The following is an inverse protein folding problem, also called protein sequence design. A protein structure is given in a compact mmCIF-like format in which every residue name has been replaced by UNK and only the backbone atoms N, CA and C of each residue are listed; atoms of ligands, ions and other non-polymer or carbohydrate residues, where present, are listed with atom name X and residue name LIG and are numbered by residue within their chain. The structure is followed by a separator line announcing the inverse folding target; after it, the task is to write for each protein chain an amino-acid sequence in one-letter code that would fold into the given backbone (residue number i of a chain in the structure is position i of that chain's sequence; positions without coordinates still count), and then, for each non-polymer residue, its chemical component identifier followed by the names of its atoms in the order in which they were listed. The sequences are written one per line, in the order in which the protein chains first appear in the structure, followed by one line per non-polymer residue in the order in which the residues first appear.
data_IF_806063951115
#
_entry.id   IF_806063951115
#
_cell.length_a   1.000
_cell.length_b   1.000
_cell.length_c   1.000
_cell.angle_alpha   90.00
_cell.angle_beta   90.00
_cell.angle_gamma   90.00
#
_symmetry.space_group_name_H-M   'P 1'
#
loop_
_entity.id
_entity.type
_entity.pdbx_description
1 polymer ?
#
# COMPACT_ATOMS: atom_id res chain seq x y z
N UNK A 1 -1.96 -16.98 4.16
CA UNK A 1 -0.62 -16.73 4.13
C UNK A 1 -0.01 -15.86 2.75
N UNK A 2 1.31 -15.13 3.09
CA UNK A 2 1.99 -14.36 2.17
C UNK A 2 2.76 -15.72 1.19
N UNK A 3 2.41 -15.12 -0.17
CA UNK A 3 3.39 -15.99 -1.32
C UNK A 3 4.56 -15.09 -1.31
N UNK A 4 5.90 -15.56 -0.96
CA UNK A 4 6.73 -15.07 -0.53
C UNK A 4 7.52 -15.58 -1.99
N UNK A 5 7.13 -16.86 -2.41
CA UNK A 5 7.99 -17.36 -3.83
C UNK A 5 7.75 -16.24 -4.74
N UNK A 6 6.65 -15.44 -5.00
CA UNK A 6 6.59 -14.87 -6.01
C UNK A 6 6.03 -13.18 -5.49
N UNK A 7 6.86 -12.60 -4.49
CA UNK A 7 7.27 -11.50 -3.92
C UNK A 7 7.24 -10.49 -5.40
N UNK A 8 8.58 -10.60 -5.68
CA UNK A 8 9.14 -9.76 -6.74
C UNK A 8 8.17 -9.87 -8.14
N UNK A 9 7.92 -11.20 -8.10
CA UNK A 9 6.89 -10.67 -9.20
C UNK A 9 5.43 -9.86 -9.38
N UNK A 10 4.67 -9.84 -8.06
CA UNK A 10 3.92 -9.28 -7.89
C UNK A 10 3.77 -7.59 -7.89
N UNK A 11 5.44 -7.69 -6.98
CA UNK A 11 5.89 -6.08 -6.76
C UNK A 11 5.84 -5.35 -8.35
N UNK A 12 7.04 -6.04 -9.57
CA UNK A 12 7.10 -5.53 -10.79
C UNK A 12 5.74 -5.69 -11.35
N UNK A 13 4.97 -6.40 -11.65
CA UNK A 13 3.78 -6.69 -12.55
C UNK A 13 2.37 -5.60 -12.48
N UNK A 14 2.54 -4.82 -10.75
CA UNK A 14 1.69 -3.67 -10.10
C UNK A 14 2.98 -2.51 -10.83
N UNK A 15 3.68 -2.51 -10.53
CA UNK A 15 4.79 -1.19 -10.84
C UNK A 15 4.56 -1.09 -12.64
N UNK A 16 4.41 -1.69 -12.83
CA UNK A 16 4.29 -2.26 -14.82
C UNK A 16 2.92 -1.53 -15.13
N UNK A 17 2.09 -1.83 -14.29
CA UNK A 17 0.51 -1.62 -14.39
C UNK A 17 0.06 0.12 -13.94
N UNK A 18 0.69 0.15 -12.97
CA UNK A 18 -0.02 1.24 -11.81
C UNK A 18 0.50 2.82 -12.44
N UNK A 19 -0.24 3.50 -11.92
CA UNK A 19 -0.15 5.10 -12.60
C UNK A 19 -0.62 5.55 -11.06
N UNK A 20 0.22 6.15 -10.91
CA UNK A 20 0.30 6.89 -9.53
C UNK A 20 -0.71 8.36 -9.24
N UNK A 21 -1.89 8.17 -8.29
CA UNK A 21 -2.83 9.49 -8.94
C UNK A 21 -2.92 9.91 -6.97
N UNK A 22 -2.87 10.97 -6.67
CA UNK A 22 -2.63 11.78 -5.34
C UNK A 22 -4.57 11.35 -4.95
N UNK A 23 -5.04 11.39 -3.72
CA UNK A 23 -6.33 11.47 -2.84
C UNK A 23 -6.61 12.65 -3.46
N UNK A 24 -6.55 13.39 -3.54
CA UNK A 24 -7.13 15.18 -3.46
C UNK A 24 -7.55 15.47 -4.76
N UNK A 25 -7.01 14.27 -6.05
CA UNK A 25 -7.40 14.52 -7.35
C UNK A 25 -8.26 13.58 -7.62
N UNK A 26 -8.30 12.25 -6.96
CA UNK A 26 -9.02 11.36 -7.00
C UNK A 26 -10.71 10.77 -6.20
N UNK A 27 -10.34 11.49 -4.82
CA UNK A 27 -11.65 11.58 -3.99
C UNK A 27 -11.51 12.59 -3.25
N UNK A 28 -10.64 13.60 -3.21
CA UNK A 28 -10.87 14.83 -2.57
C UNK A 28 -9.97 14.89 -1.10
N UNK A 29 -9.42 13.70 -0.41
CA UNK A 29 -9.19 13.70 1.25
C UNK A 29 -8.32 12.40 0.55
N UNK A 30 -7.35 11.94 1.93
CA UNK A 30 -7.14 10.68 2.03
C UNK A 30 -7.41 9.57 2.72
N UNK A 31 -7.86 8.57 1.46
CA UNK A 31 -8.44 7.55 1.31
C UNK A 31 -7.46 6.18 0.95
N UNK A 32 -7.88 5.21 1.86
CA UNK A 32 -7.46 3.73 2.06
C UNK A 32 -8.16 2.63 1.14
N UNK A 33 -7.50 2.30 0.04
CA UNK A 33 -8.67 1.56 -1.01
C UNK A 33 -7.74 0.36 -1.58
N UNK A 34 -8.52 -0.77 -1.83
CA UNK A 34 -7.30 -1.97 -2.70
C UNK A 34 -8.06 -1.94 -3.55
N UNK A 35 -7.04 -1.71 -5.20
CA UNK A 35 -7.59 -1.76 -6.27
C UNK A 35 -7.60 -3.56 -6.79
N UNK A 36 -9.20 -3.77 -6.85
CA UNK A 36 -9.21 -5.26 -6.84
C UNK A 36 -9.19 -5.40 -8.82
N UNK A 37 -9.35 -4.71 -9.67
CA UNK A 37 -9.44 -4.67 -10.93
C UNK A 37 -8.98 -3.52 -11.54
N UNK A 38 -8.34 -3.68 -12.89
CA UNK A 38 -7.80 -2.30 -14.21
C UNK A 38 -9.31 -1.37 -13.56
N UNK A 39 -8.55 0.45 -13.87
CA UNK A 39 -7.45 0.20 -13.91
C UNK A 39 -6.63 0.57 -12.83
N UNK A 40 -5.69 -0.01 -12.40
CA UNK A 40 -4.58 0.01 -11.08
C UNK A 40 -4.10 1.69 -11.21
N UNK A 41 -4.64 2.56 -10.26
CA UNK A 41 -4.16 3.70 -10.03
C UNK A 41 -4.84 4.08 -8.25
N UNK A 42 -3.76 4.62 -7.93
CA UNK A 42 -4.19 5.52 -6.44
C UNK A 42 -2.85 6.14 -6.29
N UNK A 43 -2.58 6.40 -4.81
CA UNK A 43 -1.29 6.49 -4.40
C UNK A 43 -0.68 5.61 -3.78
N UNK A 44 0.06 5.76 -2.72
CA UNK A 44 1.07 4.79 -2.12
C UNK A 44 0.59 3.92 -0.92
N UNK A 45 -0.43 4.73 -0.40
CA UNK A 45 -1.16 3.74 0.64
C UNK A 45 -2.33 2.73 -0.31
N UNK A 46 -2.78 2.96 -1.44
CA UNK A 46 -3.70 2.27 -2.01
C UNK A 46 -2.52 1.51 -2.89
N UNK A 47 -1.25 1.23 -3.40
CA UNK A 47 -0.65 0.64 -3.98
C UNK A 47 -0.06 -0.73 -2.84
N UNK A 48 0.40 -0.10 -1.59
CA UNK A 48 0.72 -1.10 -0.83
C UNK A 48 -0.38 -1.99 -0.28
N UNK A 49 -1.55 -1.36 -0.05
CA UNK A 49 -2.90 -2.26 0.20
C UNK A 49 -2.69 -3.08 -1.04
N UNK A 50 -2.97 -2.70 -2.11
CA UNK A 50 -3.35 -3.59 -3.47
C UNK A 50 -2.00 -4.75 -3.55
N UNK A 51 -0.99 -4.09 -3.28
CA UNK A 51 0.06 -4.98 -3.26
C UNK A 51 0.06 -6.54 -2.10
N UNK A 52 -0.36 -6.27 -0.77
CA UNK A 52 -0.41 -7.23 0.01
C UNK A 52 -1.61 -8.07 -0.42
N UNK A 53 -2.81 -7.38 -0.88
CA UNK A 53 -3.74 -8.19 -1.36
C UNK A 53 -3.66 -9.16 -2.53
N UNK A 54 -2.73 -9.07 -3.35
CA UNK A 54 -2.52 -9.56 -4.68
C UNK A 54 -1.20 -11.17 -3.66
N UNK A 55 -0.85 -10.43 -2.61
CA UNK A 55 0.55 -11.20 -2.24
C UNK A 55 -0.27 -12.35 -1.46
N UNK A 56 -1.60 -11.98 -1.19
CA UNK A 56 -2.25 -12.85 0.44
C UNK A 56 -3.38 -13.75 -1.10
N UNK A 57 -2.93 -13.69 -2.38
CA UNK A 57 -3.51 -14.78 -3.37
C UNK A 57 -4.85 -14.14 -3.28
N UNK A 58 -5.18 -12.63 -3.67
CA UNK A 58 -6.52 -12.30 -3.87
C UNK A 58 -7.64 -12.58 -3.07
N UNK A 59 -7.22 -13.06 -1.81
CA UNK A 59 -7.92 -13.36 -0.60
C UNK A 59 -7.72 -12.53 0.36
N UNK A 60 -9.34 -11.15 0.58
CA UNK A 60 -9.63 -10.89 1.81
C UNK A 60 -9.32 -11.67 3.28
N UNK A 61 -9.61 -12.69 3.48
CA UNK A 61 -9.51 -13.72 4.67
C UNK A 61 -7.90 -13.61 4.90
N UNK A 62 -7.30 -13.98 3.63
CA UNK A 62 -5.99 -14.03 4.08
C UNK A 62 -4.78 -12.85 4.16
N UNK A 63 -5.46 -11.56 3.68
CA UNK A 63 -5.09 -10.24 3.79
C UNK A 63 -5.47 -9.57 5.22
N UNK A 64 -6.19 -10.13 5.37
CA UNK A 64 -6.81 -9.56 7.04
C UNK A 64 -6.07 -10.42 8.09
N UNK A 65 -5.56 -11.72 7.51
CA UNK A 65 -5.06 -12.55 8.66
C UNK A 65 -3.68 -11.99 8.78
N UNK A 66 -2.96 -11.84 7.44
CA UNK A 66 -1.36 -11.34 7.16
C UNK A 66 -1.16 -9.80 7.99
N UNK A 67 -2.17 -9.06 7.89
CA UNK A 67 -2.29 -7.74 8.81
C UNK A 67 -2.23 -8.24 10.12
N UNK A 68 -3.17 -8.66 11.01
CA UNK A 68 -3.46 -8.97 12.00
C UNK A 68 -2.43 -9.59 12.71
N UNK A 69 -1.38 -10.69 11.85
CA UNK A 69 -0.58 -11.59 12.70
C UNK A 69 0.83 -10.60 12.47
N UNK A 70 0.78 -9.45 11.45
CA UNK A 70 1.66 -8.47 11.43
C UNK A 70 3.25 -8.99 10.31
N UNK A 71 2.33 -9.84 9.51
CA UNK A 71 3.70 -10.84 8.89
C UNK A 71 3.70 -10.17 7.36
N UNK A 72 2.96 -8.79 7.55
CA UNK A 72 2.93 -7.70 6.39
C UNK A 72 2.75 -6.53 7.08
N UNK A 73 3.03 -5.59 7.20
CA UNK A 73 2.76 -4.05 7.93
C UNK A 73 3.17 -2.89 6.72
N UNK A 74 2.25 -2.27 7.33
CA UNK A 74 2.54 -0.72 6.47
C UNK A 74 3.27 0.40 7.27
N UNK A 75 4.10 0.68 6.63
CA UNK A 75 5.00 1.78 7.37
C UNK A 75 4.98 3.12 6.83
N UNK A 76 5.16 3.78 7.53
CA UNK A 76 5.27 5.60 7.12
C UNK A 76 6.58 6.18 6.93
N UNK A 77 7.15 6.27 6.16
CA UNK A 77 8.59 7.01 6.05
C UNK A 77 8.46 8.16 5.44
N UNK A 78 9.62 9.15 5.90
CA UNK A 78 9.53 10.29 5.54
C UNK A 78 10.86 10.40 4.01
N UNK A 79 9.97 11.36 3.03
CA UNK A 79 10.58 11.78 1.80
C UNK A 79 11.71 12.65 1.52
N UNK A 80 13.24 12.89 1.07
CA UNK A 80 13.73 13.58 1.00
C UNK A 80 13.46 14.96 0.58
N UNK A 81 12.40 15.31 -0.07
CA UNK A 81 11.61 16.10 -0.56
C UNK A 81 10.43 16.97 0.37
N UNK A 82 10.63 16.63 1.86
CA UNK A 82 9.56 16.72 2.51
C UNK A 82 8.17 16.04 2.58
N UNK A 83 7.49 15.52 3.61
CA UNK A 83 6.17 14.58 3.20
C UNK A 83 6.42 13.55 4.04
N UNK A 84 5.18 12.46 4.08
CA UNK A 84 5.37 11.74 4.15
C UNK A 84 5.13 10.32 2.87
N UNK A 85 5.42 9.34 3.33
CA UNK A 85 5.37 8.05 2.20
C UNK A 85 4.45 6.78 2.88
N UNK A 86 4.13 6.48 2.15
CA UNK A 86 3.65 4.46 3.15
C UNK A 86 4.32 3.91 2.11
N UNK A 87 5.33 2.83 2.69
CA UNK A 87 5.56 1.54 1.79
C UNK A 87 5.29 0.06 3.17
N UNK A 88 5.36 -1.08 2.06
CA UNK A 88 4.69 -2.33 2.39
C UNK A 88 6.06 -2.69 3.02
N UNK A 89 6.52 -3.19 3.93
CA UNK A 89 7.29 -4.24 5.09
C UNK A 89 6.69 -5.66 5.05
N UNK A 90 7.28 -6.35 4.63
CA UNK A 90 7.09 -8.04 4.23
C UNK A 90 8.76 -8.47 4.85
N UNK A 91 9.22 -8.93 6.05
CA UNK A 91 9.97 -9.43 6.92
C UNK A 91 10.76 -8.23 7.03
N UNK A 92 12.18 -8.07 6.57
CA UNK A 92 13.08 -6.89 6.63
C UNK A 92 13.21 -6.58 5.05
N UNK A 93 12.18 -6.75 4.31
CA UNK A 93 12.07 -6.46 3.16
C UNK A 93 10.99 -5.13 2.83
N UNK A 94 11.09 -4.41 1.82
CA UNK A 94 10.61 -3.48 1.79
C UNK A 94 9.98 -2.98 0.41
N UNK A 95 8.90 -2.27 -0.13
CA UNK A 95 8.55 -2.32 -1.35
C UNK A 95 7.47 -1.34 -1.67
N UNK A 96 7.43 -0.22 -2.86
CA UNK A 96 6.64 0.80 -2.87
C UNK A 96 6.49 1.10 -4.33
N UNK A 97 5.86 1.65 -4.39
CA UNK A 97 5.41 2.55 -5.95
C UNK A 97 6.61 2.92 -7.16
N UNK A 98 7.76 2.84 -6.35
CA UNK A 98 8.91 3.41 -7.34
C UNK A 98 10.21 2.37 -7.16
N UNK A 99 9.82 1.29 -6.33
CA UNK A 99 10.89 0.01 -6.12
C UNK A 99 10.13 -1.40 -7.32
N UNK A 100 11.21 -1.72 -7.70
CA UNK A 100 10.81 -3.26 -8.82
C UNK A 100 10.80 -4.79 -8.28
N UNK A 101 11.34 -4.19 -6.91
CA UNK A 101 11.17 -5.41 -6.18
C UNK A 101 11.33 -5.47 -4.47
N UNK A 102 11.54 -5.91 -3.94
CA UNK A 102 11.49 -6.29 -2.91
C UNK A 102 12.70 -5.51 -2.29
N UNK A 103 13.66 -4.48 -1.81
CA UNK A 103 14.64 -4.29 -1.20
C UNK A 103 14.90 -4.30 -0.05
N UNK A 104 16.18 -4.41 0.43
CA UNK A 104 16.16 -3.87 2.25
C UNK A 104 16.04 -2.36 2.10
N UNK A 105 15.94 -1.55 3.87
CA UNK A 105 15.67 -0.58 4.00
C UNK A 105 16.99 0.01 3.40
N UNK A 106 18.39 -0.27 3.42
CA UNK A 106 19.31 0.84 3.11
C UNK A 106 19.55 0.62 1.28
N UNK A 107 19.03 0.08 0.85
CA UNK A 107 19.13 0.13 -1.01
C UNK A 107 17.47 1.09 -1.35
N UNK A 108 16.01 1.10 -0.24
CA UNK A 108 15.46 1.80 -0.37
C UNK A 108 15.83 2.99 -0.31
N UNK A 109 16.54 3.51 0.94
CA UNK A 109 17.42 5.04 1.16
C UNK A 109 17.99 5.15 0.46
N UNK A 110 18.75 4.39 0.03
CA UNK A 110 19.89 4.95 -1.17
C UNK A 110 18.98 4.96 -2.43
N UNK A 111 18.25 4.41 -2.87
CA UNK A 111 17.64 4.54 -4.11
C UNK A 111 16.13 5.74 -4.47
N UNK A 112 16.11 5.86 -3.42
CA UNK A 112 14.27 6.54 -3.23
C UNK A 112 14.71 7.45 -1.84
N UNK A 113 15.89 7.45 -1.42
CA UNK A 113 15.64 9.18 -0.33
C UNK A 113 15.19 9.21 0.55
N UNK A 114 14.43 8.00 0.83
CA UNK A 114 13.50 7.99 1.87
C UNK A 114 14.25 7.68 3.23
N UNK A 115 13.98 8.74 4.59
CA UNK A 115 14.15 8.63 5.54
C UNK A 115 13.20 7.43 6.94
N UNK A 116 14.20 6.60 7.53
CA UNK A 116 13.13 5.47 8.47
C UNK A 116 12.39 6.92 9.21
N UNK A 117 11.60 6.24 9.37
CA UNK A 117 10.07 6.66 10.18
C UNK A 117 10.01 5.92 10.75
N UNK A 118 9.74 6.02 12.42
CA UNK A 118 9.30 4.72 13.36
C UNK A 118 8.01 4.23 13.21
N UNK A 119 7.09 5.24 12.48
CA UNK A 119 5.52 4.88 12.56
C UNK A 119 5.16 3.60 12.06
N UNK A 120 4.43 2.99 12.73
CA UNK A 120 4.06 1.54 11.46
C UNK A 120 2.52 1.85 12.12
N UNK A 121 1.97 1.39 11.11
CA UNK A 121 0.22 1.28 11.27
C UNK A 121 -0.08 0.17 12.30
N UNK A 122 -0.90 0.01 12.85
CA UNK A 122 -0.87 -1.06 13.66
C UNK A 122 -2.35 -1.73 13.05
N UNK A 123 -2.87 -3.21 13.39
CA UNK A 123 -4.03 -3.44 12.40
C UNK A 123 -4.68 -3.03 12.67
N UNK A 124 -5.40 -2.54 13.87
CA UNK A 124 -6.80 -2.13 14.07
C UNK A 124 -6.66 -0.30 13.52
N UNK A 125 -5.51 0.40 13.39
CA UNK A 125 -5.47 1.47 12.72
C UNK A 125 -6.03 1.24 10.46
N UNK A 126 -5.31 0.42 10.08
CA UNK A 126 -5.46 -0.10 9.03
C UNK A 126 -7.04 -0.38 8.52
N UNK A 127 -7.39 -1.30 9.93
CA UNK A 127 -8.58 -1.51 9.37
C UNK A 127 -9.67 -0.26 9.45
N UNK A 128 -9.53 0.51 10.84
CA UNK A 128 -10.21 1.78 11.19
C UNK A 128 -10.29 2.65 9.63
N UNK A 129 -9.10 3.36 9.05
CA UNK A 129 -8.58 3.73 7.88
C UNK A 129 -9.54 2.89 6.48
N UNK A 130 -9.42 2.08 6.71
CA UNK A 130 -9.81 1.21 5.46
C UNK A 130 -11.78 1.26 5.41
N UNK A 131 -11.72 0.70 6.20
CA UNK A 131 -13.63 1.12 7.13
C UNK A 131 -13.86 2.22 6.55
N UNK A 132 -13.46 3.76 6.58
CA UNK A 132 -13.77 4.84 6.86
C UNK A 132 -13.52 4.89 5.53
N UNK A 133 -13.02 4.66 4.82
CA UNK A 133 -12.64 5.19 3.36
C UNK A 133 -13.68 4.63 2.40
N UNK A 134 -14.17 3.39 2.78
CA UNK A 134 -15.25 2.55 1.89
C UNK A 134 -16.19 3.26 2.40
N UNK A 135 -16.82 4.18 3.26
CA UNK A 135 -18.17 4.94 3.52
C UNK A 135 -17.64 6.07 2.98
N UNK A 136 -16.94 6.85 2.60
CA UNK A 136 -16.59 7.74 2.22
C UNK A 136 -17.15 7.53 0.71
N UNK A 137 -16.41 6.63 0.09
CA UNK A 137 -16.30 6.24 -1.77
C UNK A 137 -18.01 5.78 -2.09
N UNK A 138 -18.35 5.38 -0.74
CA UNK A 138 -19.78 4.61 -1.34
C UNK A 138 -20.82 6.18 -1.20
N UNK A 139 -20.53 7.09 0.03
CA UNK A 139 -20.95 8.53 0.02
C UNK A 139 -20.89 9.12 -1.62
N UNK A 140 -19.98 9.50 -1.57
CA UNK A 140 -19.65 9.55 -2.84
C UNK A 140 -20.19 9.54 -4.47
N UNK A 141 -20.21 8.33 -4.69
CA UNK A 141 -20.72 7.35 -5.71
C UNK A 141 -22.45 8.02 -5.40
N UNK A 142 -23.00 7.90 -4.06
CA UNK A 142 -24.54 8.15 -4.40
C UNK A 142 -24.32 10.07 -4.80
N UNK A 143 -23.67 11.01 -4.69
CA UNK A 143 -23.54 12.21 -4.60
C UNK A 143 -23.27 12.30 -6.63
N UNK A 144 -22.87 11.19 -7.01
CA UNK A 144 -22.60 11.47 -8.40
C UNK A 144 -23.43 10.67 -9.18
N UNK A 145 -24.58 10.21 -8.39
CA UNK A 145 -26.06 9.34 -9.56
C UNK A 145 -27.00 10.90 -8.88
#
# INVERSE_FOLDING_TARGET
MLDLVHMDKHVEHLNETWKYLYDDDQYGSDTWHIIKEPPYEGDCEDYALTLLWLMSGKSMVNFWINVITMQAQLRRVSMKRGGFHVVLKVGDLYADNWTKAFVTWEEMEEKCGHKKYLWMYDPILVILKMFASTLKKSSRGVDRT
#
